data_IF_818796849688
#
_entry.id   IF_818796849688
#
_cell.length_a   1.000
_cell.length_b   1.000
_cell.length_c   1.000
_cell.angle_alpha   90.00
_cell.angle_beta   90.00
_cell.angle_gamma   90.00
#
_symmetry.space_group_name_H-M   'P 1'
#
loop_
_entity.id
_entity.type
_entity.pdbx_description
1 polymer ?
#
# COMPACT_ATOMS: atom_id res chain seq x y z
N UNK A 1 -7.44 15.87 -9.56
CA UNK A 1 -7.72 14.11 -8.28
C UNK A 1 -6.70 14.11 -7.88
N UNK A 2 -6.39 13.68 -5.99
CA UNK A 2 -5.16 12.66 -5.58
C UNK A 2 -5.38 11.12 -5.95
N UNK A 3 -4.68 11.06 -6.48
CA UNK A 3 -4.74 9.19 -6.18
C UNK A 3 -5.09 8.69 -4.80
N UNK A 4 -5.69 8.08 -4.64
CA UNK A 4 -5.77 6.97 -3.32
C UNK A 4 -4.48 6.27 -3.33
N UNK A 5 -3.95 5.62 -1.93
CA UNK A 5 -2.98 4.91 -1.67
C UNK A 5 -3.01 3.98 -2.38
N UNK A 6 -3.87 3.01 -2.69
CA UNK A 6 -4.21 2.00 -2.94
C UNK A 6 -4.19 2.14 -4.96
N UNK A 7 -4.67 3.31 -5.27
CA UNK A 7 -4.18 3.78 -6.82
C UNK A 7 -2.48 3.98 -7.06
N UNK A 8 -1.80 4.46 -5.79
CA UNK A 8 -0.39 4.73 -5.83
C UNK A 8 0.49 3.30 -6.02
N UNK A 9 -0.51 2.52 -5.14
CA UNK A 9 0.31 1.37 -4.59
C UNK A 9 0.33 0.49 -6.07
N UNK A 10 -0.57 0.53 -6.76
CA UNK A 10 -0.88 -0.01 -8.22
C UNK A 10 0.66 0.09 -9.51
N UNK A 11 0.96 1.84 -8.97
CA UNK A 11 2.21 2.18 -9.91
C UNK A 11 3.07 1.54 -9.20
N UNK A 12 3.22 1.08 -8.33
CA UNK A 12 4.47 0.61 -7.61
C UNK A 12 4.33 -1.36 -7.92
N UNK A 13 3.74 -2.03 -8.42
CA UNK A 13 3.43 -3.67 -8.69
C UNK A 13 4.87 -3.39 -10.12
N UNK A 14 5.24 -4.54 -9.53
CA UNK A 14 6.69 -4.93 -10.35
C UNK A 14 6.84 -6.50 -9.59
N UNK A 15 5.85 -7.80 -10.53
CA UNK A 15 5.73 -9.09 -10.63
C UNK A 15 7.21 -9.78 -9.91
N UNK A 16 8.50 -9.22 -10.89
CA UNK A 16 9.59 -9.82 -10.87
C UNK A 16 10.43 -8.98 -9.96
N UNK A 17 10.08 -8.32 -8.99
CA UNK A 17 11.17 -7.56 -8.06
C UNK A 17 11.14 -8.12 -6.73
N UNK A 18 12.44 -8.38 -6.11
CA UNK A 18 11.93 -8.82 -4.74
C UNK A 18 12.11 -7.29 -3.46
N UNK A 19 11.88 -5.97 -4.08
CA UNK A 19 11.66 -4.87 -3.49
C UNK A 19 10.18 -5.02 -2.64
N UNK A 20 10.74 -5.05 -1.23
CA UNK A 20 9.91 -5.58 -0.58
C UNK A 20 8.49 -4.47 -0.53
N UNK A 21 7.96 -2.76 -1.03
CA UNK A 21 6.98 -2.33 -1.23
C UNK A 21 6.41 -2.75 -2.84
N UNK A 22 7.36 -3.72 -3.81
CA UNK A 22 6.63 -4.25 -5.05
C UNK A 22 5.83 -5.08 -4.59
N UNK A 23 6.24 -6.19 -3.33
CA UNK A 23 5.51 -7.06 -3.02
C UNK A 23 4.25 -7.06 -1.98
N UNK A 24 4.62 -5.85 -1.54
CA UNK A 24 3.20 -5.13 -0.93
C UNK A 24 2.07 -4.87 -1.73
N UNK A 25 2.59 -4.20 -2.70
CA UNK A 25 2.13 -3.79 -3.87
C UNK A 25 1.34 -5.06 -4.65
N UNK A 26 2.11 -5.83 -5.32
CA UNK A 26 1.85 -7.13 -6.02
C UNK A 26 0.52 -8.19 -4.80
N UNK A 27 0.79 -8.13 -3.83
CA UNK A 27 -0.06 -8.65 -2.44
C UNK A 27 -1.49 -7.95 -2.57
N UNK A 28 -1.11 -6.45 -2.33
CA UNK A 28 -2.56 -5.76 -2.06
C UNK A 28 -3.15 -5.54 -3.30
N UNK A 29 -3.03 -5.92 -4.54
CA UNK A 29 -3.68 -5.69 -6.00
C UNK A 29 -4.41 -6.98 -6.04
N UNK A 30 -4.46 -8.41 -5.13
CA UNK A 30 -4.98 -9.90 -4.53
C UNK A 30 -6.06 -9.20 -3.30
N UNK A 31 -5.71 -8.42 -2.91
CA UNK A 31 -6.84 -7.99 -1.60
C UNK A 31 -8.07 -7.48 -2.06
N UNK A 32 -9.25 -7.92 -2.02
CA UNK A 32 -10.53 -7.74 -2.90
C UNK A 32 -10.93 -6.40 -2.00
N UNK A 33 -10.79 -6.68 -0.30
CA UNK A 33 -11.54 -5.80 0.35
C UNK A 33 -10.62 -4.53 0.91
N UNK A 34 -9.57 -4.44 0.58
CA UNK A 34 -8.72 -3.24 0.64
C UNK A 34 -9.08 -1.76 0.93
N UNK A 35 -8.93 -0.84 1.51
CA UNK A 35 -10.04 0.24 1.12
C UNK A 35 -9.22 1.57 0.09
N UNK A 36 -9.85 0.85 -1.40
CA UNK A 36 -9.54 1.28 -2.29
C UNK A 36 -9.38 2.68 -2.66
N UNK A 37 -10.54 3.40 -2.27
CA UNK A 37 -10.80 4.67 -1.90
C UNK A 37 -10.33 5.37 -0.98
N UNK A 38 -9.46 4.91 -0.09
CA UNK A 38 -8.96 5.80 1.23
C UNK A 38 -7.47 6.57 0.85
N UNK A 39 -7.61 7.98 1.14
CA UNK A 39 -6.34 8.69 1.32
C UNK A 39 -5.74 8.59 2.68
N UNK A 40 -6.44 8.50 3.98
CA UNK A 40 -6.19 8.45 5.30
C UNK A 40 -5.25 7.62 5.50
N UNK A 41 -4.04 7.83 6.37
CA UNK A 41 -3.71 7.36 7.26
C UNK A 41 -3.92 6.09 8.48
N UNK A 42 -4.83 6.56 8.46
CA UNK A 42 -5.33 5.90 10.35
C UNK A 42 -6.43 4.34 10.04
N UNK A 43 -7.19 5.50 8.77
CA UNK A 43 -8.11 3.94 7.79
C UNK A 43 -7.48 2.90 7.59
N UNK A 44 -5.99 3.12 6.58
CA UNK A 44 -5.15 1.85 6.12
C UNK A 44 -4.54 1.56 7.61
N UNK A 45 -3.62 2.40 7.78
CA UNK A 45 -3.30 1.51 9.11
C UNK A 45 -3.45 0.61 9.71
N UNK A 46 -4.76 0.62 10.12
CA UNK A 46 -6.05 0.13 10.84
C UNK A 46 -6.35 -1.41 10.49
N UNK A 47 -6.71 -1.00 9.18
CA UNK A 47 -6.85 -2.14 8.00
C UNK A 47 -6.27 -3.07 8.03
N UNK A 48 -4.60 -2.51 7.59
CA UNK A 48 -3.53 -3.13 7.41
C UNK A 48 -3.27 -3.97 8.40
N UNK A 49 -3.06 -3.57 10.13
CA UNK A 49 -2.94 -3.95 11.37
C UNK A 49 -4.37 -5.20 11.60
N UNK A 50 -5.28 -4.50 11.42
CA UNK A 50 -6.36 -6.21 11.69
C UNK A 50 -6.56 -7.38 10.14
N UNK A 51 -5.91 -6.59 9.18
CA UNK A 51 -6.69 -7.58 8.22
C UNK A 51 -5.35 -8.02 7.16
N UNK A 52 -4.03 -7.27 7.14
CA UNK A 52 -2.88 -7.71 6.26
C UNK A 52 -1.81 -8.76 6.22
N UNK A 53 -2.19 -9.84 6.55
CA UNK A 53 -1.93 -10.87 6.30
C UNK A 53 -0.30 -11.28 5.62
N UNK A 54 -0.42 -10.83 4.69
CA UNK A 54 0.51 -10.23 3.47
C UNK A 54 1.45 -9.60 3.58
N UNK A 55 1.33 -8.75 4.44
CA UNK A 55 2.52 -7.66 4.66
C UNK A 55 3.46 -7.76 5.88
N UNK A 56 4.49 -8.43 5.62
CA UNK A 56 5.59 -8.92 6.98
C UNK A 56 5.80 -8.17 7.59
N UNK A 57 5.48 -6.93 8.07
CA UNK A 57 6.21 -5.60 8.52
C UNK A 57 5.35 -4.52 8.19
N UNK A 58 4.74 -3.73 9.68
CA UNK A 58 4.66 -2.66 9.38
C UNK A 58 5.17 -0.99 8.64
N UNK A 59 6.58 -1.70 8.90
CA UNK A 59 7.66 -0.54 8.50
C UNK A 59 7.53 -0.93 6.59
N UNK A 60 7.08 -1.69 6.21
CA UNK A 60 6.91 -1.81 4.92
C UNK A 60 5.86 -0.43 4.00
N UNK A 61 4.51 -0.59 5.00
CA UNK A 61 3.79 0.11 4.34
C UNK A 61 4.09 1.46 5.64
N UNK A 62 4.94 2.01 6.11
CA UNK A 62 5.50 3.35 6.96
C UNK A 62 6.24 3.92 5.72
N UNK A 63 7.06 2.82 4.71
CA UNK A 63 8.21 3.23 4.00
C UNK A 63 7.17 3.56 2.74
N UNK A 64 6.10 2.88 1.81
CA UNK A 64 5.26 3.40 0.82
C UNK A 64 4.56 4.18 1.35
N UNK A 65 4.07 4.75 2.30
CA UNK A 65 2.99 5.66 2.49
C UNK A 65 4.20 7.18 2.59
N UNK A 66 4.98 6.80 3.19
CA UNK A 66 5.99 8.00 2.55
C UNK A 66 6.82 8.21 0.99
N UNK A 67 6.69 7.32 0.59
CA UNK A 67 6.69 7.10 -1.35
C UNK A 67 5.66 7.82 -1.81
N UNK A 68 4.61 7.28 -0.93
CA UNK A 68 3.17 8.40 -1.94
C UNK A 68 2.97 9.62 -1.33
N UNK A 69 3.10 10.19 0.32
CA UNK A 69 3.40 11.52 0.35
C UNK A 69 4.46 12.20 -0.69
N UNK A 70 5.41 11.77 -1.07
CA UNK A 70 6.82 12.39 -1.55
C UNK A 70 6.25 12.83 -3.55
N UNK A 71 5.10 11.75 -3.87
CA UNK A 71 4.84 11.72 -5.71
C UNK A 71 3.22 12.33 -5.17
N UNK A 72 2.92 13.47 -3.87
CA UNK A 72 1.74 13.86 -4.11
C UNK A 72 2.30 15.55 -3.92
N UNK A 73 3.26 15.53 -3.57
CA UNK A 73 4.12 16.80 -3.78
C UNK A 73 4.27 17.37 -5.09
#
# INVERSE_FOLDING_TARGET
MRLSFYQFLMTERNPDSADEIAQFANNAALDQIFPKQSQDFDVISKYLEENARYLPSMTIFDAAWQRYLAKMT
#
